data_IF_509915105321
#
_entry.id   IF_509915105321
#
_cell.length_a   1.000
_cell.length_b   1.000
_cell.length_c   1.000
_cell.angle_alpha   90.00
_cell.angle_beta   90.00
_cell.angle_gamma   90.00
#
_symmetry.space_group_name_H-M   'P 1'
#
loop_
_entity.id
_entity.type
_entity.pdbx_description
1 polymer ?
#
# COMPACT_ATOMS: atom_id res chain seq x y z
N UNK A 1 -0.21 22.60 7.30
CA UNK A 1 0.29 22.32 6.99
C UNK A 1 0.56 21.85 5.77
N UNK A 2 1.17 21.92 4.40
CA UNK A 2 1.00 21.21 3.31
C UNK A 2 1.00 19.69 3.40
N UNK A 3 0.14 18.67 2.59
CA UNK A 3 0.09 17.46 2.84
C UNK A 3 1.62 17.11 1.84
N UNK A 4 2.24 16.60 2.45
CA UNK A 4 3.25 15.43 1.98
C UNK A 4 2.95 14.34 1.48
N UNK A 5 3.59 14.16 0.01
CA UNK A 5 2.76 12.87 -1.02
C UNK A 5 4.00 12.47 -1.58
N UNK A 6 3.97 10.96 -1.19
CA UNK A 6 5.24 9.73 -1.80
C UNK A 6 4.96 8.65 -2.57
N UNK A 7 4.96 8.86 -4.28
CA UNK A 7 4.81 7.99 -5.06
C UNK A 7 5.98 6.73 -5.08
N UNK A 8 5.78 5.69 -4.73
CA UNK A 8 6.43 4.54 -4.46
C UNK A 8 6.60 4.09 -6.35
N UNK A 9 7.46 3.11 -6.16
CA UNK A 9 8.05 2.99 -7.71
C UNK A 9 7.03 1.89 -8.04
N UNK A 10 6.41 1.62 -9.09
CA UNK A 10 5.73 0.75 -9.56
C UNK A 10 6.02 -0.52 -9.53
N UNK A 11 5.09 -1.65 -8.73
CA UNK A 11 5.54 -2.93 -8.54
C UNK A 11 4.45 -4.35 -9.53
N UNK A 12 5.22 -4.55 -10.27
CA UNK A 12 4.36 -5.70 -10.92
C UNK A 12 4.07 -6.74 -10.48
N UNK A 13 2.98 -7.61 -9.81
CA UNK A 13 2.65 -8.53 -8.80
C UNK A 13 2.17 -9.48 -9.58
N UNK A 14 2.24 -10.58 -9.12
CA UNK A 14 1.00 -11.98 -9.56
C UNK A 14 0.03 -11.91 -7.94
N UNK A 15 -0.73 -12.55 -8.32
CA UNK A 15 -2.40 -12.50 -7.74
C UNK A 15 -1.56 -12.84 -6.02
N UNK A 16 -0.88 -14.16 -5.74
CA UNK A 16 -0.54 -14.75 -5.14
C UNK A 16 0.59 -13.79 -4.29
N UNK A 17 1.46 -12.87 -4.87
CA UNK A 17 2.50 -12.49 -3.99
C UNK A 17 1.86 -10.85 -3.57
N UNK A 18 0.57 -10.74 -3.89
CA UNK A 18 0.17 -9.55 -3.26
C UNK A 18 -0.09 -9.11 -1.80
N UNK A 19 -0.10 -10.22 -1.28
CA UNK A 19 0.13 -10.56 0.14
C UNK A 19 1.49 -9.84 1.43
N UNK A 20 2.52 -11.15 0.91
CA UNK A 20 3.61 -10.77 1.30
C UNK A 20 3.97 -9.16 1.18
N UNK A 21 3.94 -8.57 -0.07
CA UNK A 21 4.49 -7.51 -0.82
C UNK A 21 3.72 -6.21 -0.15
N UNK A 22 2.45 -6.03 -0.17
CA UNK A 22 1.71 -5.17 0.97
C UNK A 22 1.84 -5.16 2.10
N UNK A 23 1.80 -6.07 2.67
CA UNK A 23 2.20 -6.31 4.18
C UNK A 23 3.59 -5.87 4.66
N UNK A 24 4.25 -6.08 3.65
CA UNK A 24 6.28 -5.24 3.82
C UNK A 24 6.12 -4.06 3.87
N UNK A 25 5.48 -3.72 2.69
CA UNK A 25 5.80 -2.22 2.09
C UNK A 25 5.03 -1.22 3.78
N UNK A 26 3.24 -1.73 3.86
CA UNK A 26 2.39 -1.17 4.77
C UNK A 26 2.94 -0.96 6.12
N UNK A 27 3.65 -2.23 6.55
CA UNK A 27 4.36 -2.36 8.14
C UNK A 27 5.70 -1.34 8.15
N UNK A 28 6.86 -1.38 7.41
CA UNK A 28 7.62 -0.54 6.74
C UNK A 28 7.51 1.43 6.69
N UNK A 29 6.48 1.66 6.57
CA UNK A 29 6.11 2.50 6.42
C UNK A 29 5.16 2.98 7.96
N UNK A 30 4.46 2.03 8.63
CA UNK A 30 3.95 1.99 9.63
C UNK A 30 4.51 2.30 10.84
N UNK A 31 5.45 1.49 10.86
CA UNK A 31 7.09 1.44 11.46
C UNK A 31 7.88 2.86 11.41
N UNK A 32 7.99 3.49 10.69
CA UNK A 32 8.80 4.68 10.19
C UNK A 32 7.73 5.91 10.80
N UNK A 33 6.21 6.02 10.64
CA UNK A 33 5.09 6.49 11.38
C UNK A 33 4.52 6.88 12.76
N UNK A 34 5.05 5.53 12.99
CA UNK A 34 4.28 5.12 14.76
C UNK A 34 5.70 5.73 15.49
N UNK A 35 4.90 6.66 15.79
CA UNK A 35 5.90 7.14 17.06
C UNK A 35 5.98 6.89 18.53
N UNK A 36 4.93 6.30 18.79
CA UNK A 36 4.24 5.73 20.27
C UNK A 36 5.62 5.06 20.76
N UNK A 37 5.28 4.28 21.87
CA UNK A 37 5.62 3.39 22.37
C UNK A 37 5.45 1.61 22.02
N UNK A 38 5.92 1.23 21.01
CA UNK A 38 6.16 -0.40 20.25
C UNK A 38 6.88 -0.95 20.80
N UNK A 39 6.14 -2.58 20.17
CA UNK A 39 7.16 -3.73 20.75
C UNK A 39 7.85 -4.46 19.07
N UNK A 40 8.63 -3.48 18.22
CA UNK A 40 9.37 -4.39 17.28
C UNK A 40 9.25 -5.44 17.01
N UNK A 41 8.68 -6.33 16.06
CA UNK A 41 9.20 -7.53 15.76
C UNK A 41 9.18 -7.53 14.19
N UNK A 42 10.88 -8.42 14.22
CA UNK A 42 11.05 -9.45 12.78
C UNK A 42 10.08 -9.94 12.08
N UNK A 43 9.99 -9.80 10.94
CA UNK A 43 8.94 -10.60 10.13
C UNK A 43 9.76 -11.13 8.91
N UNK A 44 10.15 -12.52 8.85
CA UNK A 44 10.66 -12.66 7.48
C UNK A 44 9.19 -13.03 6.37
N UNK A 45 9.63 -12.41 5.02
CA UNK A 45 8.47 -12.62 3.86
C UNK A 45 8.46 -13.88 3.08
N UNK A 46 7.61 -15.00 3.58
CA UNK A 46 7.77 -15.71 2.95
C UNK A 46 8.15 -16.47 1.45
N UNK A 47 7.85 -14.93 0.55
CA UNK A 47 8.11 -15.01 -0.82
C UNK A 47 9.20 -14.42 -0.94
N UNK A 48 10.21 -14.18 -0.40
CA UNK A 48 11.52 -13.30 -0.71
C UNK A 48 12.35 -13.53 0.14
N UNK A 49 13.67 -12.89 0.14
CA UNK A 49 14.59 -12.83 0.97
C UNK A 49 14.64 -11.51 1.59
N UNK A 50 13.30 -11.12 2.27
CA UNK A 50 13.38 -9.99 3.17
C UNK A 50 12.95 -9.78 4.32
N UNK A 51 13.30 -9.26 5.15
CA UNK A 51 12.85 -9.35 6.62
C UNK A 51 12.61 -8.31 6.82
N UNK A 52 10.79 -7.55 7.30
CA UNK A 52 10.39 -6.39 7.93
C UNK A 52 9.96 -6.20 9.23
N UNK A 53 9.71 -5.09 9.47
CA UNK A 53 9.33 -4.81 11.03
C UNK A 53 8.18 -4.59 10.91
N UNK A 54 7.33 -4.93 12.26
CA UNK A 54 6.05 -4.41 12.70
C UNK A 54 6.04 -3.71 14.01
N UNK A 55 5.12 -3.33 14.21
CA UNK A 55 4.85 -2.47 15.26
C UNK A 55 4.05 -3.20 16.88
N UNK A 56 3.98 -4.23 16.34
CA UNK A 56 3.84 -5.47 17.35
C UNK A 56 1.98 -5.25 17.65
N UNK A 57 1.07 -4.54 17.22
CA UNK A 57 0.17 -3.77 17.75
C UNK A 57 -0.95 -4.54 17.11
N UNK A 58 -1.16 -6.03 17.67
CA UNK A 58 -2.31 -6.18 16.82
C UNK A 58 -3.59 -5.97 16.29
N UNK A 59 -4.19 -4.90 17.22
CA UNK A 59 -5.12 -4.52 15.87
C UNK A 59 -4.84 -3.53 14.51
N UNK A 60 -3.60 -3.03 15.01
CA UNK A 60 -2.91 -2.32 13.31
C UNK A 60 -2.95 -3.34 12.38
N UNK A 61 -2.01 -4.55 12.90
CA UNK A 61 -1.84 -5.94 12.12
C UNK A 61 -2.99 -6.66 11.23
N UNK A 62 -4.00 -6.54 12.41
CA UNK A 62 -5.83 -7.21 11.79
C UNK A 62 -5.75 -5.88 10.77
N UNK A 63 -5.99 -4.61 11.00
CA UNK A 63 -6.10 -3.48 9.96
C UNK A 63 -5.77 -3.62 8.59
N UNK A 64 -3.86 -4.05 8.81
CA UNK A 64 -3.68 -4.21 7.36
C UNK A 64 -3.80 -5.34 6.50
N UNK A 65 -4.02 -6.52 7.42
CA UNK A 65 -4.55 -7.59 6.82
C UNK A 65 -6.29 -7.52 6.29
N UNK A 66 -6.71 -7.05 6.77
CA UNK A 66 -8.47 -6.87 6.45
C UNK A 66 -8.10 -6.07 5.18
N UNK A 67 -7.50 -4.76 5.10
CA UNK A 67 -7.54 -4.28 4.23
C UNK A 67 -6.89 -4.54 2.83
N UNK A 68 -5.75 -5.48 2.84
CA UNK A 68 -5.03 -6.42 2.06
C UNK A 68 -6.38 -7.18 1.02
N UNK A 69 -6.70 -7.94 1.84
CA UNK A 69 -7.71 -9.12 1.60
C UNK A 69 -9.03 -8.53 1.09
N UNK A 70 -9.05 -7.11 1.33
CA UNK A 70 -10.31 -6.42 0.69
C UNK A 70 -9.56 -6.38 -1.20
N UNK A 71 -8.28 -5.98 -0.59
CA UNK A 71 -7.59 -5.21 -2.37
C UNK A 71 -7.34 -6.42 -3.19
N UNK A 72 -6.84 -7.53 -2.52
CA UNK A 72 -6.72 -8.94 -3.35
C UNK A 72 -7.97 -9.17 -4.04
N UNK A 73 -9.37 -9.00 -2.84
CA UNK A 73 -10.74 -9.79 -3.64
C UNK A 73 -11.17 -8.62 -4.71
N UNK A 74 -10.63 -7.31 -4.99
CA UNK A 74 -11.30 -6.47 -5.74
C UNK A 74 -9.66 -6.92 -7.02
N UNK A 75 -8.35 -7.23 -6.73
CA UNK A 75 -7.46 -7.43 -7.77
C UNK A 75 -8.02 -9.00 -8.65
N UNK A 76 -8.82 -9.53 -8.32
CA UNK A 76 -9.16 -10.99 -8.98
C UNK A 76 -10.36 -10.89 -9.56
N UNK A 77 -11.09 -9.67 -9.41
CA UNK A 77 -12.24 -9.32 -10.30
C UNK A 77 -11.83 -7.92 -11.18
N UNK A 78 -10.36 -7.42 -11.33
CA UNK A 78 -9.76 -6.72 -12.45
C UNK A 78 -8.45 -7.24 -12.63
N UNK A 79 -8.41 -8.52 -13.31
CA UNK A 79 -7.15 -9.14 -13.77
C UNK A 79 -6.02 -8.02 -14.79
N UNK A 80 -4.89 -8.14 -14.72
CA UNK A 80 -3.94 -7.00 -15.68
C UNK A 80 -4.47 -5.37 -15.81
N UNK A 81 -4.83 -4.96 -14.27
CA UNK A 81 -5.29 -4.07 -13.96
C UNK A 81 -4.20 -2.69 -13.50
N UNK A 82 -3.72 -2.08 -13.90
CA UNK A 82 -2.89 -0.98 -12.95
C UNK A 82 -3.61 -0.49 -11.75
N UNK A 83 -3.10 -0.56 -10.76
CA UNK A 83 -4.00 0.24 -9.70
C UNK A 83 -3.08 0.86 -8.40
N UNK A 84 -4.00 0.97 -7.17
CA UNK A 84 -2.78 2.03 -6.12
C UNK A 84 -3.53 1.84 -5.35
N UNK A 85 -2.49 1.75 -3.81
CA UNK A 85 -3.29 1.69 -2.91
C UNK A 85 -2.77 2.81 -1.88
N UNK A 86 -3.41 3.68 -1.25
CA UNK A 86 -3.15 4.82 -0.95
C UNK A 86 -3.10 4.49 0.93
N UNK A 87 -1.94 4.87 1.65
CA UNK A 87 -1.87 4.97 3.20
C UNK A 87 -1.77 6.90 3.62
N UNK A 88 -2.88 6.83 4.05
CA UNK A 88 -2.58 8.28 4.50
C UNK A 88 -3.04 8.80 6.12
N UNK A 89 -2.50 9.54 6.56
CA UNK A 89 -2.44 9.90 7.82
C UNK A 89 -3.00 11.50 8.21
N UNK A 90 -3.30 11.79 9.13
CA UNK A 90 -4.52 13.01 9.39
C UNK A 90 -4.38 13.38 10.91
N UNK A 91 -4.93 14.54 11.23
CA UNK A 91 -5.31 15.08 12.07
C UNK A 91 -6.76 15.22 11.93
N UNK A 92 -7.44 15.15 13.12
CA UNK A 92 -9.16 15.71 13.41
C UNK A 92 -9.06 16.64 13.99
N UNK A 93 -9.63 18.03 13.41
CA UNK A 93 -10.18 19.10 13.48
C UNK A 93 -11.91 19.13 13.93
N UNK A 94 -11.69 19.54 15.18
CA UNK A 94 -13.33 19.69 15.34
C UNK A 94 -14.02 21.30 14.95
N UNK A 95 -14.80 21.29 14.41
CA UNK A 95 -15.49 22.76 13.81
C UNK A 95 -15.94 23.03 15.16
N UNK A 96 -15.87 24.59 15.54
CA UNK A 96 -16.39 25.08 16.66
C UNK A 96 -17.95 24.73 16.87
N UNK A 97 -18.74 24.48 18.21
CA UNK A 97 -19.97 23.55 18.18
C UNK A 97 -21.05 25.13 17.53
N UNK A 98 -20.54 25.87 17.12
CA UNK A 98 -21.67 27.55 17.08
C UNK A 98 -21.95 27.73 15.84
N UNK A 99 -22.08 26.53 14.46
CA UNK A 99 -22.54 27.45 13.15
C UNK A 99 -22.97 25.69 11.72
N UNK A 100 -23.60 25.40 12.27
CA UNK A 100 -24.49 23.89 11.43
C UNK A 100 -23.30 22.98 10.84
N UNK A 101 -22.62 22.32 11.71
CA UNK A 101 -21.73 20.93 11.57
C UNK A 101 -21.79 20.67 12.51
N UNK A 102 -21.47 19.69 12.86
CA UNK A 102 -20.88 18.33 13.63
C UNK A 102 -20.14 17.45 12.79
N UNK A 103 -19.54 17.75 11.65
CA UNK A 103 -18.59 17.47 10.79
C UNK A 103 -16.48 17.30 11.18
N UNK A 104 -16.44 16.32 11.97
CA UNK A 104 -15.14 16.62 12.73
C UNK A 104 -14.43 16.21 10.53
N UNK A 105 -13.35 17.42 10.58
CA UNK A 105 -12.59 17.82 9.32
C UNK A 105 -11.38 17.00 9.59
N UNK A 106 -11.21 15.78 8.46
CA UNK A 106 -9.42 15.26 8.42
C UNK A 106 -8.72 16.58 7.46
N UNK A 107 -7.70 16.81 8.15
CA UNK A 107 -6.59 17.23 7.62
C UNK A 107 -5.15 16.42 7.16
N UNK A 108 -5.24 15.79 6.17
CA UNK A 108 -4.17 15.37 5.78
C UNK A 108 -2.71 16.18 5.87
N UNK A 109 -1.60 15.12 6.33
CA UNK A 109 -0.24 16.17 6.49
C UNK A 109 0.83 14.72 5.87
N UNK A 110 0.42 13.53 5.32
CA UNK A 110 1.30 12.44 4.62
C UNK A 110 0.54 11.42 3.92
N UNK A 111 1.01 11.56 3.29
CA UNK A 111 0.25 10.00 1.87
C UNK A 111 0.93 9.61 1.24
N UNK A 112 0.91 8.13 1.34
CA UNK A 112 1.83 7.30 0.48
C UNK A 112 0.96 6.46 -0.73
N UNK A 113 1.64 6.40 -1.54
CA UNK A 113 0.94 6.18 -3.09
C UNK A 113 1.25 4.78 -3.43
N UNK A 114 1.12 3.51 -3.54
CA UNK A 114 1.58 2.59 -3.74
C UNK A 114 1.11 2.02 -5.48
N UNK A 115 1.60 2.31 -5.77
CA UNK A 115 1.80 1.57 -7.01
C UNK A 115 1.89 0.26 -7.86
N UNK A 116 0.65 -0.41 -8.28
CA UNK A 116 0.45 -1.53 -8.00
C UNK A 116 0.43 -2.51 -9.93
N UNK A 117 0.91 -3.37 -10.74
CA UNK A 117 0.11 -3.36 -11.72
C UNK A 117 0.00 -4.84 -11.41
N UNK A 118 -0.96 -5.38 -10.99
CA UNK A 118 -1.68 -6.68 -11.13
C UNK A 118 -1.64 -7.71 -12.27
N UNK A 119 -0.82 -8.77 -12.60
CA UNK A 119 -0.77 -9.74 -13.60
C UNK A 119 -1.70 -10.95 -13.25
N UNK A 120 -2.19 -11.65 -14.36
CA UNK A 120 -2.62 -13.00 -14.11
C UNK A 120 -2.01 -13.52 -14.51
N UNK A 121 -1.04 -14.82 -14.49
CA UNK A 121 -0.53 -15.48 -15.18
C UNK A 121 -1.12 -16.11 -16.27
N UNK A 122 -0.84 -15.82 -17.55
CA UNK A 122 -1.16 -16.34 -18.73
C UNK A 122 -1.66 -17.52 -18.62
N UNK A 123 -3.26 -17.67 -18.76
CA UNK A 123 -3.72 -19.50 -18.51
C UNK A 123 -3.42 -19.77 -19.32
N UNK A 124 -3.13 -21.00 -19.12
CA UNK A 124 -2.94 -22.26 -20.32
C UNK A 124 -4.22 -21.73 -21.09
N UNK A 125 -4.14 -21.86 -22.47
CA UNK A 125 -5.46 -21.85 -23.31
C UNK A 125 -5.87 -23.39 -22.47
N UNK A 126 -7.27 -23.40 -22.64
CA UNK A 126 -8.03 -24.05 -23.00
C UNK A 126 -8.08 -25.17 -23.57
N UNK A 127 -7.06 -26.17 -24.17
CA UNK A 127 -7.12 -26.49 -25.15
C UNK A 127 -7.73 -27.92 -24.32
N UNK A 128 -9.03 -28.09 -25.09
CA UNK A 128 -9.99 -28.99 -25.09
C UNK A 128 -9.07 -30.08 -26.33
N UNK A 129 -8.01 -30.88 -25.48
CA UNK A 129 -7.91 -32.44 -26.87
C UNK A 129 -6.80 -32.21 -26.41
N UNK A 130 -6.19 -33.04 -25.76
CA UNK A 130 -5.34 -34.89 -26.15
C UNK A 130 -4.58 -35.02 -24.66
N UNK A 131 -4.88 -36.05 -23.90
CA UNK A 131 -4.39 -36.94 -23.13
C UNK A 131 -2.79 -37.70 -23.48
N UNK A 132 -1.87 -36.47 -23.81
CA UNK A 132 -0.23 -36.59 -23.84
C UNK A 132 0.35 -36.88 -22.49
N UNK A 133 1.67 -37.48 -22.65
CA UNK A 133 2.03 -37.84 -21.21
C UNK A 133 3.23 -36.74 -20.34
N UNK A 134 2.66 -36.32 -19.23
CA UNK A 134 4.17 -35.59 -18.49
C UNK A 134 4.76 -35.09 -19.43
N UNK A 135 4.95 -33.93 -19.52
CA UNK A 135 5.87 -32.85 -19.72
C UNK A 135 6.78 -32.23 -19.42
N UNK A 136 7.83 -32.99 -18.81
CA UNK A 136 8.94 -32.83 -17.32
C UNK A 136 9.92 -32.15 -18.23
N UNK A 137 10.03 -31.75 -18.83
CA UNK A 137 10.89 -30.57 -19.78
C UNK A 137 10.25 -28.87 -19.72
N UNK A 138 9.23 -29.41 -19.69
CA UNK A 138 8.51 -27.74 -20.05
C UNK A 138 7.83 -27.23 -18.30
N UNK A 139 7.90 -28.24 -17.20
CA UNK A 139 7.91 -27.59 -15.83
C UNK A 139 9.22 -27.12 -15.41
N UNK A 140 10.42 -27.48 -15.30
CA UNK A 140 11.57 -27.28 -15.03
C UNK A 140 11.99 -25.84 -15.75
N UNK A 141 11.70 -25.31 -16.67
CA UNK A 141 12.28 -24.07 -17.58
C UNK A 141 11.11 -23.17 -16.60
N UNK A 142 9.65 -23.54 -16.53
CA UNK A 142 8.95 -22.36 -16.20
C UNK A 142 9.04 -22.04 -14.93
N UNK A 143 9.47 -23.16 -13.90
CA UNK A 143 10.18 -22.98 -12.86
C UNK A 143 11.13 -21.60 -12.14
N UNK A 144 12.27 -22.25 -13.68
CA UNK A 144 13.58 -21.24 -13.36
C UNK A 144 12.97 -19.90 -13.81
N UNK A 145 12.42 -19.87 -14.62
CA UNK A 145 11.73 -18.66 -15.31
C UNK A 145 11.04 -17.89 -14.24
N UNK A 146 10.48 -18.83 -13.52
CA UNK A 146 9.42 -18.26 -12.16
C UNK A 146 9.96 -17.42 -11.01
N UNK A 147 11.12 -18.08 -11.27
CA UNK A 147 12.36 -18.10 -9.67
C UNK A 147 12.79 -16.78 -10.21
N UNK A 148 13.80 -17.08 -11.59
CA UNK A 148 14.33 -15.62 -11.79
C UNK A 148 13.29 -14.34 -12.00
N UNK A 149 12.10 -14.32 -12.33
CA UNK A 149 11.08 -13.19 -11.79
C UNK A 149 10.50 -12.98 -10.51
N UNK A 150 11.20 -14.01 -9.33
CA UNK A 150 10.64 -13.71 -8.16
C UNK A 150 11.33 -12.90 -7.57
N UNK A 151 13.05 -13.25 -7.72
CA UNK A 151 14.31 -12.45 -7.47
C UNK A 151 14.08 -11.44 -7.76
N UNK A 152 14.11 -11.23 -9.37
CA UNK A 152 14.17 -9.75 -9.80
C UNK A 152 12.64 -9.19 -8.84
N UNK A 153 11.72 -9.27 -8.77
CA UNK A 153 10.84 -8.67 -7.80
C UNK A 153 10.97 -8.32 -6.30
N UNK A 154 12.18 -9.27 -5.55
CA UNK A 154 12.67 -9.67 -4.35
C UNK A 154 13.69 -8.17 -4.24
N UNK A 155 14.69 -7.32 -5.13
CA UNK A 155 15.46 -6.70 -5.79
C UNK A 155 14.36 -5.58 -5.78
N UNK A 156 13.33 -5.29 -6.58
CA UNK A 156 12.50 -4.06 -6.41
C UNK A 156 11.67 -3.70 -5.45
N UNK A 157 11.02 -4.88 -4.44
CA UNK A 157 10.86 -4.23 -2.96
C UNK A 157 11.98 -3.84 -2.06
N UNK A 158 13.08 -4.37 -2.51
CA UNK A 158 13.64 -3.77 -1.56
C UNK A 158 14.51 -3.00 -1.93
N UNK A 159 14.38 -2.00 -3.27
CA UNK A 159 14.59 -0.44 -3.35
C UNK A 159 13.23 0.37 -2.79
N UNK A 160 12.25 -0.34 -3.16
CA UNK A 160 10.84 0.33 -2.65
C UNK A 160 10.94 0.90 -1.01
N UNK A 161 11.17 -0.35 -0.13
CA UNK A 161 11.77 -0.23 1.32
C UNK A 161 13.02 0.81 1.54
N UNK A 162 14.11 0.36 0.60
CA UNK A 162 15.05 1.89 1.09
C UNK A 162 14.54 3.42 0.25
N UNK A 163 13.64 3.18 -0.44
CA UNK A 163 12.83 4.33 -0.59
C UNK A 163 11.80 5.11 0.54
N UNK A 164 11.36 4.20 0.79
CA UNK A 164 10.63 4.50 2.41
C UNK A 164 11.41 4.90 3.25
N UNK A 165 12.54 4.13 3.65
CA UNK A 165 13.40 4.78 4.61
C UNK A 165 14.13 6.16 4.45
N UNK A 166 14.47 6.20 3.45
CA UNK A 166 15.06 7.71 3.03
C UNK A 166 14.03 8.72 2.90
N UNK A 167 13.03 8.88 2.36
CA UNK A 167 11.38 9.73 2.38
C UNK A 167 11.44 9.83 3.81
N UNK A 168 11.30 8.85 4.74
CA UNK A 168 10.55 9.02 5.92
C UNK A 168 11.66 9.85 7.11
N UNK A 169 12.62 9.24 6.47
CA UNK A 169 14.25 10.35 7.33
C UNK A 169 14.20 11.67 6.79
N UNK A 170 14.16 11.67 5.34
CA UNK A 170 14.18 13.24 4.62
C UNK A 170 12.63 13.95 5.14
N UNK A 171 11.46 13.65 5.71
CA UNK A 171 10.43 13.92 5.91
C UNK A 171 10.20 14.20 7.30
N UNK A 172 11.46 13.83 8.42
CA UNK A 172 11.00 13.91 9.71
C UNK A 172 10.71 14.67 10.39
N UNK A 173 10.84 16.27 9.62
CA UNK A 173 10.67 17.99 10.87
C UNK A 173 8.84 18.11 9.63
N UNK A 174 8.75 17.10 9.23
CA UNK A 174 6.98 17.43 8.61
C UNK A 174 6.27 16.53 9.72
N UNK A 175 6.60 16.02 10.42
CA UNK A 175 5.38 15.04 11.17
C UNK A 175 4.75 16.04 12.48
N UNK A 176 3.76 15.92 12.43
CA UNK A 176 2.89 16.72 13.37
C UNK A 176 3.26 16.35 14.67
N UNK A 177 2.63 17.63 16.18
CA UNK A 177 3.72 16.85 17.75
C UNK A 177 3.00 15.54 17.57
N UNK A 178 4.07 14.92 18.63
CA UNK A 178 3.47 13.65 18.75
C UNK A 178 2.49 13.20 19.52
N UNK A 179 1.74 12.41 19.84
CA UNK A 179 1.00 11.90 20.41
C UNK A 179 1.19 10.93 20.95
N UNK A 180 0.64 10.42 22.58
CA UNK A 180 0.42 9.37 22.77
C UNK A 180 -0.32 7.89 22.53
N UNK A 181 -0.45 8.14 21.18
CA UNK A 181 -1.30 7.25 19.98
C UNK A 181 -0.89 7.51 19.01
N UNK A 182 -1.01 5.79 18.05
CA UNK A 182 -0.77 6.27 16.45
C UNK A 182 -1.26 7.26 15.94
N UNK A 183 -1.25 7.75 15.19
CA UNK A 183 -1.26 8.93 13.70
C UNK A 183 -2.75 8.20 13.72
N UNK A 184 -3.50 9.44 13.18
CA UNK A 184 -5.09 8.86 12.62
C UNK A 184 -4.71 8.51 11.26
N UNK A 185 -4.86 7.11 10.65
CA UNK A 185 -4.20 6.86 9.20
C UNK A 185 -6.06 6.20 8.75
N UNK A 186 -5.56 6.07 7.22
CA UNK A 186 -6.35 5.15 6.21
C UNK A 186 -6.05 4.39 5.52
N UNK A 187 -5.79 3.46 5.35
CA UNK A 187 -5.68 2.82 3.77
C UNK A 187 -6.77 2.61 2.91
N UNK A 188 -6.54 3.47 1.92
CA UNK A 188 -7.72 3.30 0.84
C UNK A 188 -7.33 2.05 -0.19
N UNK A 189 -8.25 1.40 -0.76
CA UNK A 189 -8.30 0.73 -2.13
C UNK A 189 -8.79 0.93 -2.99
N UNK A 190 -8.71 0.67 -4.46
CA UNK A 190 -9.57 1.07 -5.27
C UNK A 190 -11.01 0.19 -5.10
N UNK A 191 -12.14 0.82 -5.50
CA UNK A 191 -13.33 0.85 -5.21
C UNK A 191 -14.16 0.15 -6.86
N UNK A 192 -15.04 -0.60 -6.30
CA UNK A 192 -15.49 -1.48 -7.31
C UNK A 192 -16.60 -0.71 -8.56
N UNK A 193 -16.57 0.46 -8.07
CA UNK A 193 -17.68 1.49 -8.52
C UNK A 193 -17.03 2.35 -9.97
N UNK A 194 -15.47 2.89 -8.93
CA UNK A 194 -15.02 3.97 -9.54
C UNK A 194 -13.72 3.87 -10.98
N UNK A 195 -13.80 4.60 -11.74
CA UNK A 195 -13.19 4.76 -12.71
C UNK A 195 -11.40 4.89 -12.34
N UNK A 196 -10.42 4.54 -12.40
CA UNK A 196 -8.96 4.95 -11.76
C UNK A 196 -8.75 6.26 -12.05
N UNK A 197 -9.36 6.95 -13.32
CA UNK A 197 -9.07 9.01 -13.19
C UNK A 197 -10.41 9.21 -12.04
N UNK A 198 -11.61 8.70 -11.83
CA UNK A 198 -12.30 9.28 -10.42
C UNK A 198 -11.51 9.46 -9.00
N UNK A 199 -11.53 7.75 -9.17
CA UNK A 199 -10.24 7.62 -7.74
C UNK A 199 -9.19 8.84 -7.57
N UNK A 200 -8.42 8.68 -8.61
CA UNK A 200 -7.33 9.54 -8.27
C UNK A 200 -7.43 11.12 -8.20
N UNK A 201 -8.69 11.75 -9.24
CA UNK A 201 -9.21 12.50 -8.76
C UNK A 201 -9.82 12.99 -7.35
N UNK A 202 -10.53 11.86 -7.15
CA UNK A 202 -10.81 12.32 -5.52
C UNK A 202 -9.74 11.77 -4.37
N UNK A 203 -8.77 11.26 -4.92
CA UNK A 203 -7.64 11.22 -3.36
C UNK A 203 -6.77 13.13 -4.13
N UNK A 204 -6.61 13.24 -5.31
CA UNK A 204 -6.11 14.28 -5.34
C UNK A 204 -6.94 15.72 -4.82
N UNK A 205 -8.04 14.82 -4.93
CA UNK A 205 -9.17 16.35 -4.55
C UNK A 205 -9.38 16.54 -3.14
N UNK A 206 -9.02 15.47 -2.31
CA UNK A 206 -9.00 15.49 -0.95
C UNK A 206 -7.45 16.30 -0.39
N UNK A 207 -6.27 15.51 -1.16
CA UNK A 207 -5.37 15.92 -0.84
C UNK A 207 -4.99 18.00 -1.41
N UNK A 208 -5.39 18.12 -2.48
CA UNK A 208 -5.65 19.73 -2.86
C UNK A 208 -6.78 20.42 -1.60
N UNK A 209 -7.45 19.68 -1.52
CA UNK A 209 -8.75 20.73 -0.28
C UNK A 209 -8.11 20.97 0.86
N UNK A 210 -6.90 20.28 1.29
CA UNK A 210 -6.05 20.39 2.62
C UNK A 210 -4.81 21.59 2.80
N UNK A 211 -4.58 21.70 0.58
CA UNK A 211 -3.73 22.70 0.55
C UNK A 211 -4.21 24.33 1.11
N UNK A 212 -5.56 24.53 0.93
CA UNK A 212 -6.42 26.15 1.63
C UNK A 212 -6.12 26.74 2.35
N UNK A 213 -4.51 27.23 2.92
CA UNK A 213 -4.31 27.92 3.79
C UNK A 213 -5.14 29.28 3.27
N UNK A 214 -5.87 29.71 4.64
CA UNK A 214 -6.58 31.35 4.54
C UNK A 214 -5.97 31.83 4.05
N UNK A 215 -5.95 32.53 3.31
CA UNK A 215 -6.33 34.18 2.87
C UNK A 215 -6.37 35.14 3.95
N UNK A 216 -5.55 35.66 4.36
CA UNK A 216 -5.83 36.95 5.02
C UNK A 216 -6.52 37.84 4.40
N UNK A 217 -7.62 37.76 4.49
CA UNK A 217 -8.25 40.09 4.59
C UNK A 217 -9.85 39.96 5.35
#
# INVERSE_FOLDING_TARGET
>A
MNCETCHLNELELETTEIKDVLRCILHTIFFHRTLTLVRPKDVDCDLFEITYVQCGLAELEKEVDEKINQFIAWAEKHPNRKSQVCLSFFDEKNKHPGWFSNKTERIYWEQWFINLHVTSPKGQGKSRGSKGPTNTKGQALEEASSSSRRDALGLLIQEVLFQIINYANEKKDHIPPISDRIFNHEILIPSSSDSVFGWNADVLRRALSSGHSYSLN
#
